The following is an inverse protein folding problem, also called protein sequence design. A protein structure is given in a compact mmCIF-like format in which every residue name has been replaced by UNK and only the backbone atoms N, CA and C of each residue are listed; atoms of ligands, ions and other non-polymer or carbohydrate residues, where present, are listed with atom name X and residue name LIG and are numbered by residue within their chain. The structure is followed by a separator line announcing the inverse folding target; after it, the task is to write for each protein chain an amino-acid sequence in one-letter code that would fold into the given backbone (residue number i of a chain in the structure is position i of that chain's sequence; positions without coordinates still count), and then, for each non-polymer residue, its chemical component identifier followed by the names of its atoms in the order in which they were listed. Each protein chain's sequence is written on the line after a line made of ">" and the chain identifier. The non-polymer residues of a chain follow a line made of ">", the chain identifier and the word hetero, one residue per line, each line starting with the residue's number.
data_IF_924180924549
#
_entry.id   IF_924180924549
#
_cell.length_a   1.000
_cell.length_b   1.000
_cell.length_c   1.000
_cell.angle_alpha   90.00
_cell.angle_beta   90.00
_cell.angle_gamma   90.00
#
_symmetry.space_group_name_H-M   'P 1'
#
loop_
_entity.id
_entity.type
_entity.pdbx_description
1 polymer ?
#
# COMPACT_ATOMS: atom_id res chain seq x y z
N UNK A 1 -9.15 33.20 12.15
CA UNK A 1 -9.49 33.14 10.62
C UNK A 1 -9.73 31.69 10.12
N UNK A 2 -11.01 30.93 9.42
CA UNK A 2 -11.14 29.86 9.25
C UNK A 2 -10.62 29.81 8.34
N UNK A 3 -9.63 28.27 8.07
CA UNK A 3 -9.12 27.99 6.83
C UNK A 3 -10.48 26.91 6.15
N UNK A 4 -10.79 27.74 5.25
CA UNK A 4 -12.55 27.35 4.17
C UNK A 4 -11.98 26.26 3.56
N UNK A 5 -12.67 25.44 3.41
CA UNK A 5 -12.66 23.62 3.36
C UNK A 5 -12.05 24.11 1.37
N UNK A 6 -10.56 23.89 1.23
CA UNK A 6 -10.33 23.52 0.15
C UNK A 6 -10.28 22.59 -0.35
N UNK A 7 -11.48 22.73 -1.27
CA UNK A 7 -11.62 21.42 -2.34
C UNK A 7 -10.79 20.82 -2.66
N UNK A 8 -10.67 19.46 -2.83
CA UNK A 8 -9.46 18.76 -3.69
C UNK A 8 -9.72 18.61 -4.89
N UNK A 9 -9.41 19.71 -5.93
CA UNK A 9 -9.52 19.43 -7.22
C UNK A 9 -9.07 18.67 -8.37
N UNK A 10 -7.85 17.90 -8.00
CA UNK A 10 -7.14 16.95 -8.31
C UNK A 10 -7.51 15.46 -8.40
N UNK A 11 -8.52 16.17 -6.77
CA UNK A 11 -9.12 14.04 -6.67
C UNK A 11 -10.68 14.46 -7.32
N UNK A 12 -11.57 15.59 -6.66
CA UNK A 12 -12.80 15.69 -7.73
C UNK A 12 -13.08 15.31 -9.19
N UNK A 13 -11.53 15.91 -10.20
CA UNK A 13 -11.40 16.08 -11.23
C UNK A 13 -11.37 14.24 -11.83
N UNK A 14 -10.71 13.70 -11.20
CA UNK A 14 -10.53 11.81 -11.52
C UNK A 14 -11.55 11.11 -10.97
N UNK A 15 -11.95 11.69 -9.76
CA UNK A 15 -13.48 11.17 -9.83
C UNK A 15 -15.03 11.19 -10.47
N UNK A 16 -14.93 12.23 -10.93
CA UNK A 16 -15.81 12.93 -11.53
C UNK A 16 -15.74 12.03 -13.77
N UNK A 17 -14.47 11.63 -13.97
CA UNK A 17 -14.36 11.37 -14.89
C UNK A 17 -13.93 9.22 -14.98
N UNK A 18 -14.45 8.52 -13.61
CA UNK A 18 -14.25 7.45 -13.97
C UNK A 18 -15.42 6.97 -13.52
N UNK A 19 -16.04 5.36 -13.62
CA UNK A 19 -17.39 4.97 -13.19
C UNK A 19 -17.08 4.24 -12.19
N UNK A 20 -15.57 3.78 -12.29
CA UNK A 20 -15.16 2.94 -10.96
C UNK A 20 -14.19 3.41 -9.57
N UNK A 21 -14.78 3.30 -8.70
CA UNK A 21 -14.00 3.87 -7.78
C UNK A 21 -12.61 4.17 -7.53
N UNK A 22 -12.00 5.28 -7.24
CA UNK A 22 -10.81 5.68 -7.29
C UNK A 22 -10.09 5.28 -5.79
N UNK A 23 -8.81 5.11 -5.42
CA UNK A 23 -8.39 5.21 -4.46
C UNK A 23 -7.16 6.29 -4.58
N UNK A 24 -7.42 6.97 -3.26
CA UNK A 24 -6.51 8.26 -3.27
C UNK A 24 -5.50 7.91 -2.18
N UNK A 25 -3.94 7.92 -3.16
CA UNK A 25 -3.13 7.45 -2.44
C UNK A 25 -1.67 9.15 -1.59
N UNK A 26 -1.53 8.18 -0.16
CA UNK A 26 -0.94 9.99 0.33
C UNK A 26 -0.07 9.63 0.86
N UNK A 27 1.52 10.22 1.22
CA UNK A 27 2.51 9.52 1.73
C UNK A 27 2.76 9.57 3.38
N UNK A 28 2.63 8.44 4.25
CA UNK A 28 2.74 8.50 5.14
C UNK A 28 3.88 9.14 6.11
N UNK A 29 3.63 9.11 7.69
CA UNK A 29 4.59 10.02 8.07
C UNK A 29 5.94 9.40 7.97
N UNK A 30 6.16 8.11 8.40
CA UNK A 30 7.80 7.82 7.82
C UNK A 30 8.07 8.38 6.50
N UNK A 31 7.53 7.96 5.53
CA UNK A 31 7.89 8.17 4.32
C UNK A 31 8.14 9.59 3.98
N UNK A 32 7.74 10.48 4.39
CA UNK A 32 7.96 11.59 4.13
C UNK A 32 9.17 12.13 5.00
N UNK A 33 9.58 11.56 6.09
CA UNK A 33 10.78 11.71 6.96
C UNK A 33 11.67 10.85 6.48
N UNK A 34 11.69 10.11 5.54
CA UNK A 34 12.74 9.10 4.75
C UNK A 34 13.02 9.96 3.69
N UNK A 35 12.32 10.79 2.99
CA UNK A 35 12.70 11.21 1.99
C UNK A 35 12.95 12.44 1.96
N UNK A 36 12.71 13.71 2.59
CA UNK A 36 13.44 14.68 3.12
C UNK A 36 14.34 15.16 3.92
N UNK A 37 15.01 16.42 3.84
CA UNK A 37 16.21 16.46 5.07
C UNK A 37 15.02 17.24 6.46
N UNK A 38 15.88 16.54 7.68
CA UNK A 38 14.86 17.17 9.03
C UNK A 38 16.03 18.64 9.33
N UNK A 39 15.60 20.11 9.66
CA UNK A 39 16.42 20.79 9.81
C UNK A 39 16.33 21.69 11.28
N UNK A 40 14.73 20.97 11.60
CA UNK A 40 13.89 21.74 12.87
C UNK A 40 13.98 21.04 13.92
N UNK A 41 13.75 19.76 14.13
CA UNK A 41 12.84 18.41 15.07
C UNK A 41 14.23 18.12 15.84
N UNK A 42 14.51 18.40 16.49
CA UNK A 42 15.97 17.46 17.45
C UNK A 42 15.14 15.62 16.84
N UNK A 43 13.98 15.07 17.52
CA UNK A 43 13.56 13.79 17.82
C UNK A 43 12.52 13.66 15.96
N UNK A 44 12.45 12.45 15.64
CA UNK A 44 11.97 12.23 14.61
C UNK A 44 10.36 11.49 14.69
N UNK A 45 10.67 11.46 16.33
CA UNK A 45 9.20 10.96 16.71
C UNK A 45 8.18 11.99 17.00
N UNK A 46 8.83 13.06 17.15
CA UNK A 46 7.65 14.39 17.25
C UNK A 46 7.59 14.46 15.89
N UNK A 47 8.74 14.90 14.96
CA UNK A 47 8.27 15.23 13.45
C UNK A 47 6.97 14.63 12.73
N UNK A 48 7.12 12.92 13.11
CA UNK A 48 6.38 12.14 12.88
C UNK A 48 4.98 12.49 13.58
N UNK A 49 4.90 12.25 14.62
CA UNK A 49 3.63 13.17 15.41
C UNK A 49 2.37 14.78 14.83
N UNK A 50 3.60 15.44 14.60
CA UNK A 50 3.08 16.70 13.76
C UNK A 50 2.70 15.95 12.37
N UNK A 51 3.38 15.59 11.60
CA UNK A 51 2.96 15.14 10.10
C UNK A 51 1.25 14.46 10.55
N UNK A 52 1.50 13.68 11.04
CA UNK A 52 -0.06 12.76 11.66
C UNK A 52 -0.72 13.88 11.51
N UNK A 53 -0.93 14.96 12.31
CA UNK A 53 -1.83 15.80 12.05
C UNK A 53 -2.30 16.35 10.94
N UNK A 54 -1.46 16.68 10.67
CA UNK A 54 -1.14 17.28 8.62
C UNK A 54 -1.89 15.96 7.91
N UNK A 55 -1.57 15.26 8.16
CA UNK A 55 -2.12 14.00 6.91
C UNK A 55 -3.32 13.88 7.28
N UNK A 56 -3.86 13.69 8.44
CA UNK A 56 -5.45 13.16 8.86
C UNK A 56 -5.74 14.72 8.87
N UNK A 57 -5.73 15.90 8.65
CA UNK A 57 -6.51 16.51 8.15
C UNK A 57 -6.61 16.71 6.65
N UNK A 58 -5.90 16.34 5.93
CA UNK A 58 -5.52 16.20 4.59
C UNK A 58 -6.64 15.13 4.38
N UNK A 59 -6.73 13.66 4.97
CA UNK A 59 -7.55 12.60 4.75
C UNK A 59 -8.90 12.85 4.84
N UNK A 60 -9.14 13.85 6.07
CA UNK A 60 -10.60 14.42 6.46
C UNK A 60 -11.42 15.22 5.36
N UNK A 61 -10.09 16.03 4.30
CA UNK A 61 -10.47 16.92 2.81
C UNK A 61 -10.81 15.77 2.12
N UNK A 62 -10.18 14.85 1.89
CA UNK A 62 -10.24 13.71 0.94
C UNK A 62 -11.52 12.90 0.92
N UNK A 63 -12.07 12.25 2.35
CA UNK A 63 -13.58 12.27 2.45
C UNK A 63 -14.70 12.99 2.36
N UNK A 64 -14.64 14.24 2.68
CA UNK A 64 -15.45 15.18 2.67
C UNK A 64 -15.52 15.46 0.91
N UNK A 65 -14.37 15.45 0.02
CA UNK A 65 -14.95 15.43 -1.02
C UNK A 65 -15.25 14.31 -2.01
N UNK A 66 -15.58 13.27 -0.64
CA UNK A 66 -16.52 11.72 -1.11
C UNK A 66 -15.44 10.75 -1.69
N UNK A 67 -13.90 10.85 -1.29
CA UNK A 67 -12.98 9.60 -1.36
C UNK A 67 -13.37 8.80 -0.30
N UNK A 68 -13.20 7.21 -0.96
CA UNK A 68 -13.78 6.11 0.16
C UNK A 68 -12.95 5.18 0.01
N UNK A 69 -11.73 4.97 -0.53
CA UNK A 69 -11.03 4.20 -0.71
C UNK A 69 -9.70 5.22 -0.61
N UNK A 70 -8.44 5.37 0.46
CA UNK A 70 -7.47 6.02 0.51
C UNK A 70 -6.35 4.90 1.43
N UNK A 71 -5.35 5.06 0.68
CA UNK A 71 -3.72 4.31 0.94
C UNK A 71 -2.69 5.17 1.37
N UNK A 72 -2.26 4.86 2.60
CA UNK A 72 -0.82 5.41 2.93
C UNK A 72 0.50 4.91 2.49
N UNK A 73 1.27 5.46 1.45
CA UNK A 73 1.74 4.78 1.36
C UNK A 73 3.72 5.04 2.10
N UNK A 74 3.39 3.41 2.82
CA UNK A 74 4.19 3.88 3.83
C UNK A 74 5.88 2.63 3.51
N UNK A 75 6.25 2.70 2.52
CA UNK A 75 7.60 1.68 2.25
C UNK A 75 8.86 1.82 3.29
N UNK A 76 9.17 2.85 3.79
CA UNK A 76 10.32 3.03 4.84
C UNK A 76 10.16 1.84 5.90
N UNK A 77 8.54 2.10 6.48
CA UNK A 77 8.52 0.92 7.77
C UNK A 77 9.58 -0.26 7.30
N UNK A 78 9.16 -0.97 5.80
CA UNK A 78 9.75 -2.12 6.05
C UNK A 78 10.91 -1.94 5.72
N UNK A 79 11.84 -1.12 5.31
CA UNK A 79 13.14 -0.75 5.77
C UNK A 79 13.65 -0.40 7.10
N UNK A 80 13.02 0.12 7.64
CA UNK A 80 13.05 0.35 9.23
C UNK A 80 12.12 -0.22 10.48
N UNK A 81 12.34 -1.66 10.39
CA UNK A 81 11.09 -2.19 11.28
C UNK A 81 11.21 -2.11 12.19
N UNK A 82 12.27 -1.81 12.90
CA UNK A 82 12.59 -1.42 14.35
C UNK A 82 11.57 0.16 14.78
N UNK A 83 12.12 1.22 13.82
CA UNK A 83 11.43 2.49 14.17
C UNK A 83 9.63 2.12 13.52
N UNK A 84 9.04 1.21 12.88
CA UNK A 84 8.14 1.06 12.36
C UNK A 84 7.64 0.12 13.92
N UNK A 85 7.85 -0.30 14.22
CA UNK A 85 7.61 -1.46 15.76
C UNK A 85 7.54 -0.20 16.74
N UNK A 86 8.20 0.56 16.85
CA UNK A 86 8.51 1.85 18.02
C UNK A 86 7.30 2.89 17.95
N UNK A 87 6.77 3.66 16.50
CA UNK A 87 6.31 4.56 16.56
C UNK A 87 5.30 4.33 15.21
N UNK A 88 6.15 3.99 14.31
CA UNK A 88 5.67 4.13 12.86
C UNK A 88 4.38 3.72 12.29
N UNK A 89 4.23 2.09 13.23
CA UNK A 89 2.49 1.73 13.00
C UNK A 89 1.25 2.52 13.10
N UNK A 90 1.82 3.03 14.42
CA UNK A 90 1.04 3.63 15.19
C UNK A 90 0.96 4.90 14.87
N UNK A 91 1.49 5.69 14.25
CA UNK A 91 1.44 7.00 13.70
C UNK A 91 0.63 6.74 12.79
N UNK A 92 1.06 5.89 11.42
CA UNK A 92 0.29 5.57 10.28
C UNK A 92 -1.30 5.62 10.39
N UNK A 93 -1.71 4.45 11.88
CA UNK A 93 -3.20 4.60 11.66
C UNK A 93 -3.71 5.37 12.51
N UNK A 94 -3.21 6.48 13.58
CA UNK A 94 -3.57 7.71 13.82
C UNK A 94 -3.89 8.41 12.97
N UNK A 95 -3.28 8.70 11.84
CA UNK A 95 -3.73 9.67 10.46
C UNK A 95 -5.09 9.18 9.89
N UNK A 96 -5.37 8.20 10.42
CA UNK A 96 -6.96 7.82 10.20
C UNK A 96 -7.94 8.21 11.35
N UNK A 97 -7.75 8.57 12.22
CA UNK A 97 -8.42 8.84 13.39
C UNK A 97 -9.27 10.09 12.88
N UNK A 98 -10.68 9.58 13.74
CA UNK A 98 -11.89 9.89 13.44
C UNK A 98 -12.56 10.02 11.76
N UNK A 99 -12.06 9.11 11.43
CA UNK A 99 -12.87 8.68 9.52
C UNK A 99 -13.35 7.50 10.02
N UNK A 100 -14.45 7.62 9.35
CA UNK A 100 -15.92 7.08 9.53
C UNK A 100 -15.50 5.55 8.90
N UNK A 101 -16.24 4.72 9.21
CA UNK A 101 -16.63 2.97 8.72
C UNK A 101 -16.90 2.76 7.19
N UNK A 102 -17.39 3.88 6.62
CA UNK A 102 -17.86 4.17 5.35
C UNK A 102 -16.26 3.96 4.17
N UNK A 103 -14.84 4.48 4.50
CA UNK A 103 -13.71 4.68 4.21
C UNK A 103 -12.81 3.95 4.38
N UNK A 104 -11.95 2.85 3.16
CA UNK A 104 -11.30 2.08 3.52
C UNK A 104 -10.30 2.72 3.53
N UNK A 105 -9.38 2.06 4.77
CA UNK A 105 -8.13 2.51 5.21
C UNK A 105 -6.73 1.11 4.25
N UNK A 106 -6.19 1.72 3.55
CA UNK A 106 -5.11 1.19 2.96
C UNK A 106 -3.87 1.66 3.54
N UNK A 107 -2.71 0.68 4.72
CA UNK A 107 -1.78 1.19 4.81
C UNK A 107 -0.46 -0.03 3.02
N UNK A 108 -0.14 0.85 2.51
CA UNK A 108 1.31 -0.07 1.61
C UNK A 108 2.49 0.02 1.73
N UNK A 109 3.25 -1.20 1.88
CA UNK A 109 4.62 -1.45 1.70
C UNK A 109 4.96 -2.25 0.60
N UNK A 110 5.77 -1.56 0.46
CA UNK A 110 7.44 -1.74 -0.93
C UNK A 110 8.56 -2.31 -0.26
N UNK A 111 8.95 -3.52 -0.85
CA UNK A 111 10.19 -3.69 0.08
C UNK A 111 11.46 -2.46 -1.14
N UNK A 112 11.56 -1.82 -1.99
CA UNK A 112 11.98 -1.36 -2.47
C UNK A 112 11.98 -0.96 -4.53
N UNK A 113 11.93 0.34 -4.78
CA UNK A 113 11.52 0.99 -6.07
C UNK A 113 12.94 0.82 -6.94
N UNK A 114 12.68 0.00 -8.49
CA UNK A 114 14.22 0.19 -8.73
C UNK A 114 14.09 1.59 -9.70
N UNK A 115 15.17 1.74 -10.35
CA UNK A 115 14.95 3.65 -11.02
C UNK A 115 15.19 3.02 -12.56
N UNK A 116 14.98 1.74 -13.35
CA UNK A 116 14.28 1.36 -14.55
C UNK A 116 14.12 -0.09 -14.83
N UNK A 117 13.73 -0.02 -16.38
CA UNK A 117 12.79 -1.33 -16.38
C UNK A 117 13.77 -2.29 -16.20
N UNK A 118 13.56 -3.32 -16.22
CA UNK A 118 14.31 -4.46 -15.99
C UNK A 118 15.84 -4.46 -14.97
N UNK A 119 15.63 -3.63 -14.17
CA UNK A 119 16.73 -3.50 -12.96
C UNK A 119 16.76 -4.69 -11.70
N UNK A 120 17.64 -5.14 -11.81
CA UNK A 120 17.54 -6.53 -10.74
C UNK A 120 18.69 -6.09 -9.77
N UNK A 121 19.35 -5.29 -10.03
CA UNK A 121 20.62 -5.08 -8.55
C UNK A 121 20.27 -3.39 -7.52
N UNK A 122 18.75 -3.52 -7.46
CA UNK A 122 18.23 -2.13 -6.53
C UNK A 122 18.41 -2.84 -5.07
N UNK A 123 18.50 -1.95 -4.01
CA UNK A 123 18.07 -2.41 -2.86
C UNK A 123 17.17 -2.75 -2.53
N UNK A 124 16.65 -3.75 -1.50
CA UNK A 124 15.51 -3.95 -1.00
C UNK A 124 15.81 -4.47 0.40
N UNK A 125 14.78 -4.29 0.43
CA UNK A 125 14.28 -4.16 2.29
C UNK A 125 14.97 -5.52 2.82
N UNK A 126 14.84 -6.08 3.82
CA UNK A 126 14.97 -7.41 4.56
C UNK A 126 14.15 -8.40 4.25
N UNK A 127 14.65 -9.67 4.18
CA UNK A 127 13.23 -10.81 3.58
C UNK A 127 12.49 -10.89 4.75
N UNK A 128 13.24 -10.84 6.07
CA UNK A 128 12.20 -11.03 7.17
C UNK A 128 11.60 -9.64 7.88
N UNK A 129 11.83 -8.21 6.90
CA UNK A 129 11.06 -7.30 7.55
C UNK A 129 9.32 -7.03 7.11
N UNK A 130 8.71 -7.81 6.69
CA UNK A 130 7.51 -8.36 6.59
C UNK A 130 7.29 -8.81 8.05
N UNK A 131 7.66 -9.92 8.39
CA UNK A 131 7.15 -10.82 9.53
C UNK A 131 7.94 -10.03 10.85
N UNK A 132 8.55 -9.19 11.06
CA UNK A 132 8.60 -8.50 12.26
C UNK A 132 7.46 -7.80 12.20
N UNK A 133 7.03 -7.03 11.54
CA UNK A 133 5.71 -6.22 11.77
C UNK A 133 4.60 -6.69 11.24
N UNK A 134 3.98 -7.77 10.72
CA UNK A 134 2.92 -8.16 10.46
C UNK A 134 2.00 -8.11 11.28
N UNK A 135 2.15 -8.97 12.66
CA UNK A 135 1.21 -9.13 13.91
C UNK A 135 0.53 -7.55 14.35
N UNK A 136 1.60 -6.74 14.07
CA UNK A 136 1.81 -5.10 14.70
C UNK A 136 0.84 -4.53 13.74
N UNK A 137 0.73 -4.42 12.54
CA UNK A 137 -0.10 -4.14 11.47
C UNK A 137 -1.58 -4.79 11.01
N UNK A 138 -1.34 -5.68 11.13
CA UNK A 138 -3.05 -6.76 11.56
C UNK A 138 -3.81 -6.43 12.61
N UNK A 139 -3.25 -5.76 13.98
CA UNK A 139 -4.05 -5.40 14.72
C UNK A 139 -4.25 -3.38 14.86
N UNK A 140 -3.73 -2.74 13.84
CA UNK A 140 -3.30 -1.28 14.04
C UNK A 140 -4.67 -0.47 12.85
N UNK A 141 -5.56 -1.35 13.18
CA UNK A 141 -7.22 -1.10 12.46
C UNK A 141 -6.99 -0.38 10.74
N UNK A 142 -5.96 -1.09 10.05
CA UNK A 142 -6.32 -1.01 9.04
C UNK A 142 -7.19 -2.34 8.24
N UNK A 143 -8.33 -1.74 7.26
CA UNK A 143 -9.13 -2.67 6.24
C UNK A 143 -8.17 -3.70 5.44
N UNK A 144 -6.80 -2.86 4.98
CA UNK A 144 -6.21 -3.35 4.02
C UNK A 144 -4.48 -3.34 3.70
N UNK A 145 -3.78 -4.53 4.25
CA UNK A 145 -2.61 -4.19 3.74
C UNK A 145 -1.93 -4.83 2.32
N UNK A 146 -1.20 -3.56 1.79
CA UNK A 146 -1.09 -3.65 0.51
C UNK A 146 1.04 -4.18 0.24
N UNK A 147 1.00 -5.63 0.30
CA UNK A 147 2.50 -6.03 -0.29
C UNK A 147 3.07 -6.20 -1.06
N UNK A 148 4.21 -6.16 -1.18
CA UNK A 148 4.59 -6.83 -2.16
C UNK A 148 5.11 -8.05 -2.56
N UNK A 149 4.87 -9.10 -3.49
CA UNK A 149 4.95 -10.55 -3.53
C UNK A 149 5.42 -10.94 -5.25
N UNK A 150 4.94 -10.03 -6.30
CA UNK A 150 5.65 -10.42 -7.47
C UNK A 150 7.50 -10.66 -7.71
N UNK A 151 8.22 -9.42 -7.24
CA UNK A 151 9.47 -9.17 -7.82
C UNK A 151 10.09 -10.02 -6.46
N UNK A 152 9.08 -10.55 -5.43
CA UNK A 152 9.94 -11.11 -4.02
C UNK A 152 9.41 -11.80 -4.06
N UNK A 153 9.19 -13.66 -3.69
CA UNK A 153 8.17 -13.72 -3.08
C UNK A 153 8.23 -14.35 -2.12
N UNK A 154 7.31 -13.77 -1.11
CA UNK A 154 7.42 -13.69 0.26
C UNK A 154 6.90 -15.27 0.80
N UNK A 155 7.47 -16.04 1.90
CA UNK A 155 7.32 -17.18 2.53
C UNK A 155 5.37 -17.34 3.21
N UNK A 156 4.81 -18.37 2.60
CA UNK A 156 3.70 -18.43 3.01
C UNK A 156 2.74 -18.14 4.08
N UNK A 157 4.10 -18.16 4.91
CA UNK A 157 3.59 -18.73 6.70
C UNK A 157 3.49 -16.60 6.64
N UNK A 158 3.68 -15.89 6.16
CA UNK A 158 3.36 -14.67 6.77
C UNK A 158 2.07 -14.26 6.49
N UNK A 159 1.54 -14.90 5.41
CA UNK A 159 0.09 -14.77 5.62
C UNK A 159 -0.72 -15.39 6.72
N UNK A 160 -0.37 -16.26 7.56
CA UNK A 160 -0.65 -16.50 8.84
C UNK A 160 -1.07 -15.78 9.92
N UNK A 161 -0.32 -14.43 9.43
CA UNK A 161 0.09 -13.18 10.68
C UNK A 161 -1.27 -12.34 10.59
N UNK A 162 -1.86 -12.47 8.95
CA UNK A 162 -3.30 -11.78 8.51
C UNK A 162 -4.78 -12.12 8.92
N UNK A 163 -4.94 -12.13 10.41
CA UNK A 163 -6.66 -12.44 10.57
C UNK A 163 -7.57 -11.47 10.63
N UNK A 164 -7.14 -10.11 10.51
CA UNK A 164 -8.13 -9.04 10.58
C UNK A 164 -8.40 -8.07 9.30
N UNK A 165 -7.20 -7.39 8.80
CA UNK A 165 -6.82 -7.06 7.67
C UNK A 165 -7.29 -8.22 6.55
N UNK A 166 -7.14 -7.41 5.39
CA UNK A 166 -7.17 -8.13 3.94
C UNK A 166 -6.01 -8.03 3.35
N UNK A 167 -5.68 -8.66 2.67
CA UNK A 167 -4.22 -8.54 2.06
C UNK A 167 -4.41 -8.36 0.42
N UNK A 168 -3.97 -6.96 0.25
CA UNK A 168 -3.80 -6.78 -1.24
C UNK A 168 -2.32 -7.01 -1.65
N UNK A 169 -2.50 -8.37 -2.41
CA UNK A 169 -1.41 -9.11 -2.61
C UNK A 169 -1.17 -8.50 -4.25
N UNK A 170 0.79 -7.79 -4.55
CA UNK A 170 1.05 -7.66 -5.89
C UNK A 170 1.16 -8.84 -6.25
N UNK A 171 0.72 -9.25 -7.37
CA UNK A 171 0.72 -10.39 -8.20
C UNK A 171 1.64 -10.19 -9.42
N UNK A 172 1.58 -8.94 -10.02
CA UNK A 172 2.90 -8.65 -11.14
C UNK A 172 3.95 -7.23 -10.75
N UNK A 173 5.28 -7.95 -11.44
CA UNK A 173 6.14 -7.37 -11.39
C UNK A 173 6.17 -5.92 -12.15
N UNK A 174 5.95 -4.85 -11.55
CA UNK A 174 5.98 -3.55 -11.87
C UNK A 174 7.21 -2.48 -12.66
N UNK A 175 8.09 -3.61 -12.76
CA UNK A 175 9.40 -3.15 -13.48
C UNK A 175 10.09 -4.24 -14.24
N UNK A 176 9.32 -4.56 -14.83
CA UNK A 176 10.05 -6.32 -15.78
C UNK A 176 8.74 -6.61 -16.80
N UNK A 177 9.69 -6.30 -17.65
CA UNK A 177 9.36 -6.77 -19.33
C UNK A 177 8.73 -7.44 -19.46
N UNK A 178 8.91 -8.95 -18.15
CA UNK A 178 8.47 -10.11 -18.37
C UNK A 178 6.88 -9.95 -18.10
N UNK A 179 5.85 -10.59 -19.22
CA UNK A 179 4.61 -10.57 -18.47
C UNK A 179 4.45 -11.83 -17.96
N UNK A 180 3.57 -11.75 -16.60
CA UNK A 180 3.08 -13.02 -15.78
C UNK A 180 2.18 -13.90 -16.43
N UNK A 181 1.88 -15.16 -16.70
CA UNK A 181 0.97 -15.73 -17.22
C UNK A 181 -0.50 -16.00 -16.29
N UNK A 182 -1.34 -16.25 -16.63
CA UNK A 182 -2.54 -16.22 -15.86
C UNK A 182 -3.07 -17.83 -14.87
N UNK A 183 -1.91 -18.70 -15.59
CA UNK A 183 -1.88 -19.68 -14.47
C UNK A 183 -0.40 -19.50 -13.27
N UNK A 184 0.52 -18.86 -13.75
CA UNK A 184 1.50 -18.46 -12.66
C UNK A 184 0.90 -17.28 -11.24
N UNK A 185 0.01 -16.53 -12.01
CA UNK A 185 -0.19 -15.79 -11.21
C UNK A 185 -1.35 -16.81 -9.83
N UNK A 186 -2.70 -17.29 -10.78
CA UNK A 186 -3.55 -18.02 -10.29
C UNK A 186 -3.09 -18.91 -9.20
N UNK A 187 -2.20 -19.96 -9.72
CA UNK A 187 -0.98 -20.78 -8.93
C UNK A 187 -0.87 -20.15 -7.75
N UNK A 188 -0.21 -18.43 -7.49
CA UNK A 188 0.01 -17.70 -6.43
C UNK A 188 -0.89 -17.64 -5.37
N UNK A 189 -2.37 -17.06 -5.79
CA UNK A 189 -3.17 -16.77 -5.26
C UNK A 189 -3.61 -17.66 -4.42
N UNK A 190 -3.68 -19.07 -5.05
CA UNK A 190 -4.09 -20.30 -4.64
C UNK A 190 -3.55 -20.84 -3.45
N UNK A 191 -2.02 -20.77 -3.44
CA UNK A 191 -1.38 -21.02 -1.95
C UNK A 191 -1.44 -19.92 -1.33
N UNK A 192 -1.37 -18.43 -1.62
CA UNK A 192 -1.52 -17.69 -0.32
C UNK A 192 -2.82 -17.79 0.14
N UNK A 193 -4.20 -17.97 -0.53
CA UNK A 193 -5.04 -18.20 -0.21
C UNK A 193 -5.74 -19.39 0.72
N UNK A 194 -4.74 -20.53 0.75
CA UNK A 194 -4.95 -21.68 1.95
C UNK A 194 -4.33 -20.90 3.33
N UNK A 195 -3.28 -19.67 3.58
CA UNK A 195 -3.12 -19.36 4.74
C UNK A 195 -4.06 -17.94 5.43
N UNK A 196 -5.14 -17.53 4.77
CA UNK A 196 -5.84 -16.44 4.64
C UNK A 196 -7.41 -16.80 5.46
N UNK A 197 -8.06 -16.33 6.12
CA UNK A 197 -9.54 -16.73 6.89
C UNK A 197 -10.55 -17.32 5.60
N UNK A 198 -10.31 -16.40 4.34
CA UNK A 198 -11.29 -16.72 3.76
C UNK A 198 -11.17 -15.89 2.43
N UNK A 199 -11.34 -16.61 0.84
CA UNK A 199 -11.33 -15.23 -0.24
C UNK A 199 -11.46 -14.20 -0.15
N UNK A 200 -12.23 -13.66 0.85
CA UNK A 200 -12.79 -12.01 0.76
C UNK A 200 -11.71 -11.34 1.82
N UNK A 201 -10.69 -12.07 1.68
CA UNK A 201 -9.12 -11.48 2.50
C UNK A 201 -8.20 -11.41 1.80
N UNK A 202 -8.31 -11.69 0.16
CA UNK A 202 -7.40 -11.46 -0.85
C UNK A 202 -7.61 -10.69 -1.75
N UNK A 203 -7.14 -9.35 -2.18
CA UNK A 203 -7.43 -8.35 -3.23
C UNK A 203 -6.15 -8.52 -3.83
N UNK A 204 -6.24 -8.64 -5.20
CA UNK A 204 -5.22 -8.61 -6.27
C UNK A 204 -4.71 -7.41 -6.92
N UNK A 205 -3.36 -7.28 -6.85
CA UNK A 205 -3.03 -5.86 -7.46
C UNK A 205 -1.73 -6.08 -7.93
N UNK A 206 -1.20 -5.14 -8.57
CA UNK A 206 0.18 -5.16 -8.61
C UNK A 206 1.03 -4.72 -7.75
N UNK A 207 2.56 -4.77 -7.77
CA UNK A 207 3.24 -4.81 -6.29
C UNK A 207 3.54 -3.35 -5.80
N UNK A 208 3.35 -2.84 -7.04
CA UNK A 208 3.33 -1.49 -6.88
C UNK A 208 2.87 -0.05 -8.22
N UNK A 209 3.16 0.86 -8.22
CA UNK A 209 2.92 1.91 -9.15
C UNK A 209 3.40 1.34 -10.88
N UNK A 210 2.80 1.03 -11.85
CA UNK A 210 2.87 0.71 -13.25
C UNK A 210 3.82 1.65 -14.03
N UNK A 211 4.61 3.05 -13.35
CA UNK A 211 4.66 3.61 -14.54
C UNK A 211 6.06 3.79 -15.39
N UNK A 212 7.28 2.41 -15.27
CA UNK A 212 7.83 1.78 -15.98
C UNK A 212 7.29 1.20 -17.49
N UNK A 213 6.25 0.84 -17.10
CA UNK A 213 6.23 -0.13 -18.21
C UNK A 213 5.83 0.13 -19.64
N UNK A 214 5.52 -0.07 -20.98
CA UNK A 214 5.43 0.16 -22.31
C UNK A 214 4.00 -0.54 -21.72
N UNK A 215 3.07 0.74 -22.68
CA UNK A 215 1.23 0.38 -22.58
C UNK A 215 1.24 -1.17 -23.07
N UNK A 216 1.41 -1.60 -23.94
CA UNK A 216 1.39 -2.64 -24.51
C UNK A 216 1.41 -4.11 -23.61
N UNK A 217 2.73 -4.45 -22.77
CA UNK A 217 3.25 -5.17 -21.78
C UNK A 217 2.34 -4.48 -20.35
N UNK A 218 2.21 -3.24 -19.95
CA UNK A 218 1.10 -2.67 -19.18
C UNK A 218 -0.38 -3.34 -19.08
N UNK A 219 -0.68 -3.27 -20.40
CA UNK A 219 -1.63 -4.21 -20.49
C UNK A 219 -1.95 -5.83 -20.21
N UNK A 220 -1.07 -5.83 -20.86
CA UNK A 220 -0.79 -7.80 -20.97
C UNK A 220 -1.08 -8.56 -19.68
N UNK A 221 -0.12 -7.25 -18.81
CA UNK A 221 0.19 -8.11 -17.64
C UNK A 221 -0.93 -8.03 -16.47
N UNK A 222 -1.75 -6.47 -16.64
CA UNK A 222 -3.34 -6.37 -16.29
C UNK A 222 -4.29 -7.45 -16.72
N UNK A 223 -4.50 -7.74 -17.98
CA UNK A 223 -5.19 -8.77 -18.56
C UNK A 223 -5.06 -9.93 -17.86
N UNK A 224 -3.69 -10.67 -17.91
CA UNK A 224 -3.51 -11.53 -17.25
C UNK A 224 -4.14 -11.84 -15.71
N UNK A 225 -3.65 -10.70 -15.17
CA UNK A 225 -3.83 -10.80 -13.37
C UNK A 225 -5.45 -10.48 -13.01
N UNK A 226 -6.11 -9.58 -13.98
CA UNK A 226 -7.76 -9.94 -14.05
C UNK A 226 -8.36 -11.15 -13.99
N UNK A 227 -7.63 -11.60 -15.10
CA UNK A 227 -8.02 -12.91 -15.42
C UNK A 227 -8.19 -14.45 -14.64
N UNK A 228 -7.04 -14.44 -14.38
CA UNK A 228 -6.45 -14.96 -13.30
C UNK A 228 -7.31 -15.11 -11.90
N UNK A 229 -7.40 -13.51 -11.79
CA UNK A 229 -8.52 -13.18 -10.26
C UNK A 229 -10.09 -13.70 -10.44
N UNK A 230 -10.61 -13.39 -11.70
CA UNK A 230 -11.61 -13.60 -11.77
C UNK A 230 -12.12 -15.04 -12.45
N UNK A 231 -10.70 -15.96 -12.33
CA UNK A 231 -11.30 -17.43 -12.22
C UNK A 231 -11.07 -17.97 -11.15
N UNK A 232 -10.81 -17.15 -9.57
CA UNK A 232 -10.56 -18.05 -8.29
C UNK A 232 -12.19 -18.21 -7.54
N UNK A 233 -12.15 -18.81 -6.78
CA UNK A 233 -13.18 -19.38 -6.18
C UNK A 233 -13.76 -18.44 -5.09
#
# INVERSE_FOLDING_TARGET
>A
MGLGSQKCPLFERNWLNCEKPVKATVPGPMTIIGSTANAFYDDLKELSSDLVKVINAHIKNLVQAGCRHIQLDEPVMVRTPDIALDYGIDHASQCFDGIGGDVVKTVHLCCGYPLYLDQTDYPKADKDAYFMIADKLDQAGFDEVSLEDAHRRNDLSLFDHFKKSKIVLGSVAIARSRVESVEEIRSRLRDVLKHLPSADHLIVAPDCGLGFLPKDILRAKLNNMVEAASTMP
#
